data_IF_029592415514
#
_entry.id   IF_029592415514
#
_cell.length_a   1.000
_cell.length_b   1.000
_cell.length_c   1.000
_cell.angle_alpha   90.00
_cell.angle_beta   90.00
_cell.angle_gamma   90.00
#
_symmetry.space_group_name_H-M   'P 1'
#
loop_
_entity.id
_entity.type
_entity.pdbx_description
1 polymer ?
#
# COMPACT_ATOMS: atom_id res chain seq x y z
N UNK A 1 -11.25 10.06 2.40
CA UNK A 1 -10.65 10.86 3.62
C UNK A 1 -9.68 10.03 3.99
N UNK A 2 -8.35 9.54 3.05
CA UNK A 2 -7.53 8.91 2.74
C UNK A 2 -6.72 8.48 4.35
N UNK A 3 -6.99 7.48 5.03
CA UNK A 3 -6.44 7.07 6.40
C UNK A 3 -6.15 6.17 6.40
N UNK A 4 -4.69 5.97 5.72
CA UNK A 4 -3.92 5.03 6.00
C UNK A 4 -2.87 4.82 7.11
N UNK A 5 -2.59 3.93 8.09
CA UNK A 5 -1.83 3.59 9.41
C UNK A 5 -0.78 2.56 8.79
N UNK A 6 0.59 3.36 9.01
CA UNK A 6 1.72 2.90 8.49
C UNK A 6 2.61 3.26 9.73
N UNK A 7 2.83 2.03 10.81
CA UNK A 7 3.48 1.68 12.38
C UNK A 7 4.77 1.15 12.11
N UNK A 8 5.77 2.14 11.92
CA UNK A 8 7.44 1.41 12.04
C UNK A 8 7.91 2.04 13.46
N UNK A 9 7.17 2.21 14.60
CA UNK A 9 7.65 2.37 16.11
C UNK A 9 8.61 1.33 16.54
N UNK A 10 8.40 -0.03 16.56
CA UNK A 10 8.59 -1.04 16.73
C UNK A 10 9.79 -1.81 15.88
N UNK A 11 9.42 -1.86 14.83
CA UNK A 11 9.93 -2.88 13.72
C UNK A 11 10.18 -1.91 12.62
N UNK A 12 11.22 -2.18 11.54
CA UNK A 12 11.19 -1.62 10.65
C UNK A 12 10.52 -2.16 9.31
N UNK A 13 9.74 -1.17 8.31
CA UNK A 13 8.41 -1.71 7.41
C UNK A 13 9.64 -1.20 5.98
N UNK A 14 9.36 -1.96 5.38
CA UNK A 14 9.99 -2.18 3.63
C UNK A 14 9.04 -2.45 3.15
N UNK A 15 8.58 -1.37 2.18
CA UNK A 15 7.60 -1.32 1.11
C UNK A 15 8.33 -1.22 -0.24
N UNK A 16 7.90 -1.97 -1.22
CA UNK A 16 8.75 -2.12 -2.49
C UNK A 16 7.97 -1.42 -3.37
N UNK A 17 8.47 -0.78 -5.09
CA UNK A 17 7.73 -0.13 -5.83
C UNK A 17 6.66 -0.70 -6.19
N UNK A 18 6.30 0.78 -6.67
CA UNK A 18 4.46 1.03 -6.91
C UNK A 18 3.72 -0.15 -5.60
N UNK A 19 3.62 0.07 -4.64
CA UNK A 19 2.84 -0.60 -3.86
C UNK A 19 1.92 0.53 -3.88
N UNK A 20 0.38 0.05 -3.89
CA UNK A 20 -0.71 0.65 -3.84
C UNK A 20 -1.66 0.39 -2.43
N UNK A 21 -1.93 1.64 -1.43
CA UNK A 21 -2.14 1.35 -0.11
C UNK A 21 -3.29 2.05 -0.22
N UNK A 22 -4.60 1.53 -0.07
CA UNK A 22 -5.91 2.14 -0.29
C UNK A 22 -6.25 2.57 1.35
N UNK A 23 -7.77 3.48 1.34
CA UNK A 23 -7.77 4.29 2.76
C UNK A 23 -8.33 3.22 3.50
N UNK A 24 -8.26 3.35 5.25
CA UNK A 24 -8.40 2.68 6.05
C UNK A 24 -7.25 1.65 6.28
N UNK A 25 -6.43 1.20 5.24
CA UNK A 25 -5.34 0.28 5.68
C UNK A 25 -4.36 0.26 6.77
N UNK A 26 -4.36 -0.65 7.74
CA UNK A 26 -3.48 -0.63 9.09
C UNK A 26 -2.28 -1.24 8.73
N UNK A 27 -1.19 -0.80 8.66
CA UNK A 27 0.15 -1.82 8.78
C UNK A 27 1.17 -1.89 10.43
N UNK A 28 0.91 -2.82 10.48
CA UNK A 28 2.07 -3.06 11.73
C UNK A 28 2.40 -4.31 11.80
N UNK A 29 3.88 -4.17 11.83
CA UNK A 29 5.05 -5.17 12.20
C UNK A 29 4.48 -6.02 13.11
N UNK A 30 4.64 -7.42 13.11
CA UNK A 30 4.23 -8.45 13.98
C UNK A 30 5.54 -8.72 14.87
N UNK A 31 4.88 -8.82 16.10
CA UNK A 31 5.62 -9.18 17.42
C UNK A 31 5.77 -10.57 18.05
N UNK A 32 6.24 -10.81 18.66
CA UNK A 32 6.45 -11.92 19.33
C UNK A 32 7.11 -12.11 20.44
N UNK A 33 6.12 -12.19 21.41
CA UNK A 33 6.36 -12.49 23.27
C UNK A 33 6.63 -13.40 23.09
N UNK A 34 8.30 -13.85 23.96
CA UNK A 34 8.81 -14.86 24.25
C UNK A 34 8.56 -14.42 26.08
N UNK A 35 8.99 -15.71 26.63
CA UNK A 35 9.42 -15.91 27.81
C UNK A 35 10.41 -15.12 28.71
N UNK A 36 11.56 -14.61 27.66
CA UNK A 36 12.67 -14.07 27.73
C UNK A 36 12.73 -12.55 27.11
N UNK A 37 11.99 -12.08 26.55
CA UNK A 37 11.83 -10.85 25.66
C UNK A 37 10.93 -11.16 24.37
N UNK A 38 10.77 -9.76 23.50
CA UNK A 38 9.98 -10.12 22.50
C UNK A 38 10.79 -9.22 21.34
N UNK A 39 10.80 -10.26 20.24
CA UNK A 39 11.02 -10.70 19.24
C UNK A 39 10.42 -9.98 17.72
N UNK A 40 10.82 -8.88 17.45
CA UNK A 40 9.97 -8.40 16.45
C UNK A 40 10.54 -8.55 14.99
N UNK A 41 9.81 -8.78 14.15
CA UNK A 41 9.81 -9.40 12.84
C UNK A 41 10.29 -8.14 11.59
N UNK A 42 10.73 -7.28 11.18
CA UNK A 42 10.95 -6.59 10.01
C UNK A 42 9.84 -6.99 9.22
N UNK A 43 8.84 -6.40 8.67
CA UNK A 43 7.52 -6.25 7.75
C UNK A 43 8.15 -5.76 6.31
N UNK A 44 8.01 -6.93 5.39
CA UNK A 44 8.62 -6.41 3.94
C UNK A 44 7.45 -7.22 3.01
N UNK A 45 7.08 -6.06 2.02
CA UNK A 45 6.36 -5.81 1.16
C UNK A 45 7.24 -5.42 0.09
N UNK A 46 7.14 -6.67 -1.30
CA UNK A 46 7.52 -6.75 -2.33
C UNK A 46 6.87 -5.52 -3.49
N UNK A 47 7.19 -5.94 -4.41
CA UNK A 47 6.88 -4.89 -5.82
C UNK A 47 5.32 -5.55 -6.25
N UNK A 48 4.62 -4.05 -6.52
CA UNK A 48 3.44 -4.12 -7.18
C UNK A 48 2.12 -4.91 -6.01
N UNK A 49 2.68 -4.44 -4.88
CA UNK A 49 1.43 -5.01 -4.17
C UNK A 49 0.34 -4.40 -4.14
N UNK A 50 -1.04 -4.30 -4.08
CA UNK A 50 -2.32 -4.06 -3.59
C UNK A 50 -2.80 -3.78 -2.45
N UNK A 51 -2.89 -2.73 -1.23
CA UNK A 51 -3.82 -3.28 -0.65
C UNK A 51 -4.75 -2.66 -0.41
N UNK A 52 -5.88 -3.36 -0.37
CA UNK A 52 -7.41 -2.92 0.02
C UNK A 52 -7.90 -2.15 1.26
N UNK A 53 -9.10 -1.48 0.94
CA UNK A 53 -9.51 -0.99 1.94
C UNK A 53 -9.76 -1.23 3.64
N UNK A 54 -9.46 -0.77 4.00
CA UNK A 54 -10.01 -1.72 5.83
C UNK A 54 -8.92 -2.57 5.99
N UNK A 55 -8.16 -3.16 5.23
CA UNK A 55 -7.19 -3.99 6.01
C UNK A 55 -5.88 -3.83 6.32
N UNK A 56 -6.14 -5.03 6.90
CA UNK A 56 -5.13 -5.44 8.83
C UNK A 56 -4.07 -6.11 8.06
N UNK A 57 -2.58 -5.08 8.04
CA UNK A 57 -1.11 -6.27 7.37
C UNK A 57 -0.76 -6.46 8.54
N UNK A 58 -0.58 -7.56 9.41
CA UNK A 58 0.63 -7.66 10.40
C UNK A 58 1.13 -8.91 10.27
N UNK A 59 1.84 -9.39 8.50
CA UNK A 59 2.66 -10.12 7.65
C UNK A 59 3.90 -10.34 7.92
N UNK A 60 4.58 -10.98 8.36
CA UNK A 60 6.44 -10.66 8.33
C UNK A 60 6.68 -10.31 6.88
N UNK A 61 6.26 -11.25 5.91
CA UNK A 61 6.72 -11.20 4.29
C UNK A 61 5.42 -10.80 3.70
N UNK A 62 5.50 -10.21 2.59
CA UNK A 62 4.40 -10.03 1.27
C UNK A 62 5.32 -10.16 0.11
N UNK A 63 4.95 -11.18 -0.61
CA UNK A 63 5.68 -11.38 -1.97
C UNK A 63 5.16 -10.29 -2.91
N UNK A 64 5.89 -9.85 -4.11
CA UNK A 64 5.29 -9.25 -5.43
C UNK A 64 4.12 -9.83 -6.18
N UNK A 65 3.36 -8.73 -6.71
CA UNK A 65 2.49 -8.89 -7.28
C UNK A 65 1.26 -9.58 -6.86
N UNK A 66 1.25 -9.31 -5.21
CA UNK A 66 0.35 -9.27 -4.28
C UNK A 66 -0.66 -8.50 -4.48
N UNK A 67 -2.17 -9.01 -4.71
CA UNK A 67 -3.43 -8.69 -4.73
C UNK A 67 -4.17 -8.90 -3.09
N UNK A 68 -4.31 -7.93 -2.21
CA UNK A 68 -4.85 -7.56 -0.75
C UNK A 68 -6.44 -7.24 -0.88
N UNK A 69 -7.73 -7.94 -0.69
CA UNK A 69 -8.71 -7.47 -1.14
C UNK A 69 -9.21 -6.74 0.23
N UNK A 70 -10.51 -6.20 0.05
CA UNK A 70 -11.07 -4.95 1.43
C UNK A 70 -11.18 -5.72 2.14
N UNK A 71 -11.34 -5.05 3.10
CA UNK A 71 -11.91 -5.78 4.68
C UNK A 71 -10.82 -6.96 5.11
N UNK A 72 -9.59 -7.15 4.40
CA UNK A 72 -8.70 -8.26 4.62
C UNK A 72 -7.88 -8.09 6.30
N UNK A 73 -7.87 -9.19 7.12
CA UNK A 73 -7.30 -9.58 8.00
C UNK A 73 -6.06 -10.77 8.05
N UNK A 74 -4.96 -9.69 8.01
CA UNK A 74 -3.72 -10.92 7.91
C UNK A 74 -3.02 -10.92 8.87
N UNK A 75 -3.13 -12.32 9.50
CA UNK A 75 -2.33 -12.99 10.98
C UNK A 75 -1.16 -12.72 10.94
N UNK A 76 -0.80 -12.40 11.92
CA UNK A 76 0.84 -12.51 12.72
C UNK A 76 1.66 -13.37 12.32
N UNK A 77 2.53 -13.57 11.23
CA UNK A 77 4.14 -13.87 11.13
C UNK A 77 3.12 -14.39 9.92
N UNK A 78 2.51 -14.34 8.99
CA UNK A 78 1.79 -14.73 7.53
C UNK A 78 2.60 -14.89 7.05
N UNK A 79 3.26 -15.54 5.65
CA UNK A 79 4.11 -15.38 4.81
C UNK A 79 3.45 -15.47 3.21
N UNK A 80 3.05 -14.14 2.92
CA UNK A 80 2.26 -14.01 1.48
C UNK A 80 3.68 -14.81 0.51
N UNK A 81 3.69 -15.43 -0.51
CA UNK A 81 4.84 -15.33 -1.61
C UNK A 81 3.91 -14.60 -2.71
N UNK A 82 4.78 -15.13 -3.83
CA UNK A 82 4.80 -13.96 -5.05
C UNK A 82 3.38 -14.86 -5.69
N UNK A 83 2.33 -13.10 -6.43
CA UNK A 83 1.22 -13.98 -7.25
C UNK A 83 0.44 -14.23 -6.36
N UNK A 84 0.06 -14.18 -4.85
CA UNK A 84 -1.32 -14.61 -4.72
C UNK A 84 -2.51 -13.55 -4.39
N UNK A 85 -3.50 -14.12 -4.42
CA UNK A 85 -4.74 -13.53 -4.11
C UNK A 85 -4.91 -13.26 -2.77
N UNK A 86 -5.77 -12.34 -2.31
CA UNK A 86 -6.79 -12.81 -1.34
C UNK A 86 -7.96 -11.69 -1.49
N UNK A 87 -8.88 -13.18 -1.52
CA UNK A 87 -10.58 -12.22 -1.43
C UNK A 87 -11.01 -11.28 -0.42
N UNK A 88 -11.95 -10.30 -1.12
CA UNK A 88 -12.16 -9.61 0.07
C UNK A 88 -13.09 -10.43 1.22
N UNK A 89 -12.85 -9.66 2.56
CA UNK A 89 -13.05 -9.88 4.30
C UNK A 89 -12.75 -11.35 4.45
N UNK A 90 -11.38 -11.89 3.77
CA UNK A 90 -10.85 -12.77 3.99
C UNK A 90 -9.96 -12.79 5.28
N UNK A 91 -10.03 -13.78 6.33
CA UNK A 91 -9.38 -13.56 7.64
C UNK A 91 -7.90 -14.85 7.52
N UNK A 92 -6.47 -14.10 7.75
CA UNK A 92 -5.65 -15.52 7.45
C UNK A 92 -5.39 -15.45 8.84
N UNK A 93 -5.39 -16.99 9.61
CA UNK A 93 -4.58 -17.43 10.76
C UNK A 93 -2.88 -17.14 11.00
N UNK A 94 -2.89 -17.01 11.73
CA UNK A 94 -1.71 -16.16 12.13
C UNK A 94 -0.40 -17.25 12.04
N UNK A 95 0.57 -17.32 11.48
CA UNK A 95 1.61 -18.55 10.52
C UNK A 95 1.59 -19.01 9.58
N UNK A 96 0.31 -18.60 9.06
CA UNK A 96 -0.20 -19.18 7.71
C UNK A 96 0.83 -18.36 6.41
N UNK A 97 1.61 -19.54 5.51
CA UNK A 97 1.82 -19.52 4.59
C UNK A 97 0.96 -19.63 3.60
N UNK A 98 1.06 -18.94 2.41
CA UNK A 98 0.02 -18.83 1.34
C UNK A 98 0.90 -19.00 -0.04
N UNK A 99 0.59 -20.07 -0.72
CA UNK A 99 1.67 -20.50 -2.10
C UNK A 99 1.32 -19.28 -2.75
N UNK A 100 2.48 -19.42 -4.02
CA UNK A 100 2.61 -18.57 -4.87
C UNK A 100 1.19 -19.49 -5.72
N UNK A 101 0.87 -18.29 -6.89
CA UNK A 101 -0.48 -18.53 -7.16
C UNK A 101 -1.85 -19.01 -7.22
N UNK A 102 -1.65 -18.28 -5.46
CA UNK A 102 -2.99 -18.95 -4.88
C UNK A 102 -3.99 -17.79 -5.01
N UNK A 103 -5.31 -18.19 -4.58
CA UNK A 103 -6.02 -17.45 -3.96
C UNK A 103 -6.98 -18.03 -2.89
N UNK A 104 -6.67 -16.94 -2.04
CA UNK A 104 -7.07 -17.52 -0.63
C UNK A 104 -8.66 -16.58 -0.12
N UNK A 105 -9.29 -17.06 0.36
CA UNK A 105 -10.87 -16.59 1.08
C UNK A 105 -11.55 -17.25 2.23
N UNK A 106 -12.31 -16.38 3.06
CA UNK A 106 -13.02 -16.59 3.94
C UNK A 106 -12.64 -16.41 5.14
N UNK A 107 -13.46 -16.65 6.51
CA UNK A 107 -12.62 -16.43 7.54
C UNK A 107 -13.12 -17.74 8.52
N UNK A 108 -11.82 -18.82 8.77
CA UNK A 108 -10.49 -18.42 8.23
C UNK A 108 -10.35 -18.67 6.73
N UNK A 109 -9.16 -18.29 6.65
CA UNK A 109 -8.67 -18.28 5.18
C UNK A 109 -8.22 -19.44 4.65
N UNK A 110 -8.69 -19.86 3.56
CA UNK A 110 -8.51 -21.12 2.95
C UNK A 110 -8.35 -20.77 1.57
N UNK A 111 -7.34 -21.89 0.94
CA UNK A 111 -7.37 -21.62 -0.81
C UNK A 111 -8.59 -22.11 -1.23
N UNK A 112 -9.35 -21.26 -2.04
CA UNK A 112 -10.33 -21.54 -2.99
C UNK A 112 -9.87 -21.57 -4.56
N UNK A 113 -8.75 -20.95 -5.17
CA UNK A 113 -8.45 -21.67 -6.36
C UNK A 113 -7.11 -21.10 -6.70
N UNK A 114 -6.69 -21.70 -7.58
CA UNK A 114 -5.42 -21.44 -8.15
C UNK A 114 -5.28 -20.47 -9.20
N UNK A 115 -4.31 -19.55 -8.95
CA UNK A 115 -4.11 -18.35 -9.92
C UNK A 115 -3.44 -18.66 -12.06
N UNK A 116 -3.68 -18.20 -12.95
CA UNK A 116 -2.82 -18.41 -13.82
C UNK A 116 -1.40 -17.86 -13.92
N UNK A 117 -0.54 -18.22 -14.84
CA UNK A 117 0.71 -17.45 -14.87
C UNK A 117 1.02 -16.11 -15.72
N UNK A 118 -0.31 -15.66 -15.91
CA UNK A 118 -0.61 -14.33 -16.41
C UNK A 118 -1.04 -13.22 -15.51
N UNK A 119 -1.31 -13.95 -14.41
CA UNK A 119 -1.49 -12.52 -13.02
C UNK A 119 -0.60 -11.84 -12.50
N UNK A 120 0.36 -12.19 -12.90
CA UNK A 120 1.53 -10.87 -12.00
C UNK A 120 1.80 -10.01 -12.87
N UNK A 121 1.67 -10.43 -14.26
CA UNK A 121 1.77 -9.09 -15.13
C UNK A 121 0.31 -8.40 -15.54
N UNK A 122 -1.10 -9.10 -15.09
CA UNK A 122 -2.26 -8.19 -14.69
C UNK A 122 -2.27 -7.41 -13.90
N UNK A 123 -1.53 -7.91 -12.83
CA UNK A 123 -1.22 -7.50 -11.19
C UNK A 123 -0.13 -5.99 -11.71
N UNK A 124 0.30 -6.28 -12.48
CA UNK A 124 1.69 -4.85 -12.74
C UNK A 124 0.90 -4.03 -13.44
N UNK A 125 0.32 -4.83 -14.29
CA UNK A 125 -0.40 -3.32 -15.18
C UNK A 125 -2.10 -2.83 -14.44
N UNK A 126 -2.22 -3.60 -13.68
CA UNK A 126 -3.53 -3.26 -12.61
C UNK A 126 -2.94 -1.74 -11.98
N UNK A 127 -2.21 -1.78 -11.37
CA UNK A 127 -0.66 -1.36 -10.32
C UNK A 127 -0.70 0.26 -11.34
N UNK A 128 0.14 -0.21 -12.44
CA UNK A 128 0.42 0.29 -13.21
C UNK A 128 -0.33 2.24 -14.20
N UNK A 129 -1.48 1.33 -14.07
CA UNK A 129 -2.91 2.27 -14.45
C UNK A 129 -3.00 2.89 -13.32
N UNK A 130 -3.13 2.34 -12.33
CA UNK A 130 -3.88 3.06 -10.93
C UNK A 130 -2.64 4.19 -10.65
N UNK A 131 -1.71 4.32 -10.68
CA UNK A 131 -0.81 5.53 -10.64
C UNK A 131 -0.83 6.79 -12.16
N UNK A 132 -1.01 6.14 -13.26
CA UNK A 132 -1.50 6.66 -14.17
C UNK A 132 -2.63 7.71 -14.20
N UNK A 133 -3.84 7.05 -13.63
CA UNK A 133 -5.06 7.89 -13.11
C UNK A 133 -4.82 8.45 -12.16
N UNK A 134 -3.92 8.15 -11.15
CA UNK A 134 -3.85 9.11 -10.07
C UNK A 134 -3.63 10.81 -10.62
N UNK A 135 -4.95 11.46 -9.86
CA UNK A 135 -4.82 12.70 -10.29
C UNK A 135 -4.41 12.87 -8.63
N UNK A 136 -2.84 13.96 -9.03
CA UNK A 136 -2.61 14.78 -7.86
C UNK A 136 -3.85 15.63 -7.53
N UNK A 137 -4.05 15.61 -6.43
CA UNK A 137 -5.08 16.55 -5.97
C UNK A 137 -4.37 18.14 -5.77
N UNK A 138 -4.02 19.00 -6.46
CA UNK A 138 -3.36 20.34 -6.78
C UNK A 138 -3.72 20.97 -5.53
N UNK A 139 -2.94 21.51 -4.89
CA UNK A 139 -2.59 22.35 -3.83
C UNK A 139 -3.98 23.05 -3.71
N UNK A 140 -4.74 22.56 -2.72
CA UNK A 140 -6.04 23.68 -2.38
C UNK A 140 -6.23 23.88 -1.20
N UNK A 141 -4.61 24.29 -0.72
CA UNK A 141 -4.68 25.33 0.65
C UNK A 141 -3.81 26.74 0.30
N UNK A 142 -4.14 27.10 -0.72
CA UNK A 142 -3.56 28.71 -0.73
C UNK A 142 -5.10 29.44 -1.30
N UNK A 143 -6.53 29.35 -0.59
CA UNK A 143 -6.92 30.22 -0.94
C UNK A 143 -6.82 31.66 0.28
N UNK A 144 -6.25 32.75 -0.53
CA UNK A 144 -6.15 33.78 -0.06
C UNK A 144 -7.20 34.48 0.95
N UNK A 145 -7.04 34.59 2.27
CA UNK A 145 -8.17 35.08 2.80
C UNK A 145 -8.45 36.18 2.35
N UNK A 146 -9.91 36.68 2.48
CA UNK A 146 -10.57 37.97 1.37
C UNK A 146 -9.87 39.11 2.77
N UNK A 147 -8.52 39.92 2.30
CA UNK A 147 -8.54 40.86 3.97
C UNK A 147 -6.92 40.58 3.39
N UNK A 148 -6.44 42.14 2.87
CA UNK A 148 -5.19 42.58 2.51
C UNK A 148 -4.83 43.36 1.05
N UNK A 149 -5.62 44.62 1.10
CA UNK A 149 -5.13 45.48 0.73
C UNK A 149 -3.19 45.85 -0.76
N UNK A 150 -3.65 45.81 -1.73
CA UNK A 150 -2.64 46.66 -2.60
C UNK A 150 -1.24 46.45 -2.40
N UNK A 151 -0.63 45.96 -3.28
CA UNK A 151 0.23 46.47 -4.50
C UNK A 151 0.71 45.98 -5.69
N UNK A 152 0.19 47.46 -6.35
CA UNK A 152 0.42 47.29 -7.69
C UNK A 152 2.19 47.37 -8.37
N UNK A 153 2.39 46.94 -9.72
CA UNK A 153 3.47 47.01 -10.58
C UNK A 153 4.27 46.06 -10.70
N UNK A 154 4.93 46.12 -11.57
CA UNK A 154 4.75 46.57 -13.12
C UNK A 154 5.96 45.19 -13.84
N UNK A 155 5.99 45.08 -15.37
CA UNK A 155 6.76 43.91 -15.84
C UNK A 155 8.03 45.69 -16.42
N UNK A 156 8.80 44.99 -17.24
CA UNK A 156 9.28 46.34 -18.09
C UNK A 156 9.71 45.24 -19.42
N UNK A 157 8.63 45.58 -20.67
CA UNK A 157 9.13 45.15 -22.07
C UNK A 157 10.32 45.95 -22.78
N UNK A 158 11.36 45.62 -23.06
CA UNK A 158 12.30 46.63 -23.49
C UNK A 158 13.72 46.27 -24.02
N UNK A 159 14.21 45.59 -24.41
CA UNK A 159 14.47 46.02 -26.38
C UNK A 159 15.75 46.69 -26.30
N UNK A 160 16.92 46.79 -26.27
CA UNK A 160 17.98 47.44 -27.52
C UNK A 160 19.35 46.01 -27.85
N UNK A 161 19.55 45.51 -29.20
CA UNK A 161 20.19 46.51 -30.21
C UNK A 161 21.49 46.20 -29.97
N UNK A 162 22.65 45.59 -30.90
CA UNK A 162 23.52 45.94 -31.74
C UNK A 162 24.66 46.29 -30.49
N UNK A 163 25.98 46.44 -30.96
CA UNK A 163 26.77 46.35 -31.33
C UNK A 163 27.96 45.24 -31.10
#
# INVERSE_FOLDING_TARGET
MSNCIIRGDLANIRIGRRCVISEGAVIRPPFKKFSKGVAFFPLQIGDHVFVGEGTIVNAAQVGSCVYIGRNCVVGRRCVLKDACALLDNTVLAPETIVPPFSVFGGSPGRCVAELPECTPELMADLTRSYYDHFLPKTASALTPAPGSTKRVSAAPTGTRRAI
#
